data_IF_256450534346
#
_entry.id   IF_256450534346
#
_cell.length_a   1.000
_cell.length_b   1.000
_cell.length_c   1.000
_cell.angle_alpha   90.00
_cell.angle_beta   90.00
_cell.angle_gamma   90.00
#
_symmetry.space_group_name_H-M   'P 1'
#
loop_
_entity.id
_entity.type
_entity.pdbx_description
1 polymer ?
#
# COMPACT_ATOMS: atom_id res chain seq x y z
N UNK A 1 30.51 59.41 13.87
CA UNK A 1 29.27 58.55 14.63
C UNK A 1 29.04 57.32 13.27
N UNK A 2 29.53 56.46 13.95
CA UNK A 2 29.53 55.11 12.92
C UNK A 2 28.17 54.28 13.55
N UNK A 3 27.25 54.21 12.30
CA UNK A 3 25.35 54.03 12.74
C UNK A 3 25.85 52.37 12.91
N UNK A 4 25.16 51.92 14.08
CA UNK A 4 25.14 49.83 14.04
C UNK A 4 24.88 49.54 13.03
N UNK A 5 25.46 48.92 12.51
CA UNK A 5 25.00 47.77 11.18
C UNK A 5 23.34 47.22 11.49
N UNK A 6 22.58 47.12 10.21
CA UNK A 6 21.29 46.59 10.43
C UNK A 6 21.22 45.05 10.39
N UNK A 7 22.32 44.72 9.95
CA UNK A 7 22.46 42.94 10.01
C UNK A 7 22.35 42.56 11.74
N UNK A 8 22.48 42.83 12.57
CA UNK A 8 22.18 42.20 13.88
C UNK A 8 20.30 41.90 14.22
N UNK A 9 19.22 42.55 13.45
CA UNK A 9 18.26 42.26 14.53
C UNK A 9 17.68 40.96 13.69
N UNK A 10 17.92 41.04 12.30
CA UNK A 10 17.81 39.38 11.60
C UNK A 10 18.72 38.20 12.10
N UNK A 11 19.46 37.76 12.51
CA UNK A 11 20.37 36.79 13.25
C UNK A 11 19.55 36.49 14.61
N UNK A 12 19.12 37.62 14.77
CA UNK A 12 18.49 37.42 16.02
C UNK A 12 17.33 36.45 16.28
N UNK A 13 15.83 36.95 15.32
CA UNK A 13 15.08 37.10 15.17
C UNK A 13 15.18 35.54 14.52
N UNK A 14 16.32 34.80 13.31
CA UNK A 14 16.21 33.51 13.60
C UNK A 14 16.52 32.80 14.46
N UNK A 15 17.53 33.20 15.44
CA UNK A 15 17.75 32.32 16.50
C UNK A 15 16.94 31.52 17.18
N UNK A 16 15.85 33.18 17.23
CA UNK A 16 14.76 32.67 18.26
C UNK A 16 13.43 32.64 17.80
N UNK A 17 13.75 32.16 16.49
CA UNK A 17 12.60 31.57 15.57
C UNK A 17 13.23 29.65 16.00
N UNK A 18 14.42 29.27 15.66
CA UNK A 18 15.24 28.16 15.73
C UNK A 18 15.02 27.56 17.18
N UNK A 19 15.01 28.64 18.46
CA UNK A 19 14.84 28.19 19.63
C UNK A 19 13.70 27.69 20.18
N UNK A 20 12.64 28.43 19.21
CA UNK A 20 11.11 28.14 19.60
C UNK A 20 10.66 26.85 18.65
N UNK A 21 10.84 26.90 17.61
CA UNK A 21 11.19 25.14 16.75
C UNK A 21 11.79 24.13 18.04
N UNK A 22 12.43 24.42 18.06
CA UNK A 22 13.25 23.43 18.91
C UNK A 22 12.50 23.27 20.62
N UNK A 23 12.13 24.22 21.14
CA UNK A 23 10.92 24.11 22.18
C UNK A 23 9.98 23.20 21.61
N UNK A 24 9.00 23.62 20.67
CA UNK A 24 8.18 22.70 20.04
C UNK A 24 8.42 21.25 20.01
N UNK A 25 9.41 20.90 19.12
CA UNK A 25 9.75 19.87 18.30
C UNK A 25 10.12 18.72 19.72
N UNK A 26 10.86 19.25 20.83
CA UNK A 26 10.69 18.80 22.03
C UNK A 26 9.71 18.62 22.92
N UNK A 27 9.02 19.31 22.85
CA UNK A 27 7.38 18.84 23.28
C UNK A 27 6.56 17.84 22.40
N UNK A 28 6.64 18.23 21.33
CA UNK A 28 6.26 16.81 20.54
C UNK A 28 6.61 15.76 20.29
N UNK A 29 7.89 15.60 20.69
CA UNK A 29 8.37 14.23 21.37
C UNK A 29 8.33 13.80 22.44
N UNK A 30 8.47 14.82 23.79
CA UNK A 30 7.89 14.29 25.19
C UNK A 30 6.44 13.31 24.90
N UNK A 31 5.23 14.03 24.27
CA UNK A 31 4.18 13.91 24.07
C UNK A 31 4.19 12.87 22.89
N UNK A 32 4.48 12.50 21.94
CA UNK A 32 4.52 11.04 21.37
C UNK A 32 5.32 10.15 21.83
N UNK A 33 5.97 9.85 23.42
CA UNK A 33 6.44 8.97 23.70
C UNK A 33 5.63 8.79 25.21
N UNK A 34 4.59 9.38 25.09
CA UNK A 34 3.38 8.81 26.45
C UNK A 34 2.45 7.95 25.92
N UNK A 35 2.49 6.86 27.03
CA UNK A 35 1.73 5.92 26.42
C UNK A 35 -0.06 6.53 26.44
N UNK A 36 -0.32 7.48 27.04
CA UNK A 36 -1.64 8.01 26.61
C UNK A 36 -1.82 8.26 25.32
N UNK A 37 -0.93 8.73 24.50
CA UNK A 37 -0.95 9.46 23.09
C UNK A 37 -0.99 8.18 22.22
N UNK A 38 -0.18 7.10 22.80
CA UNK A 38 -0.30 5.96 21.79
C UNK A 38 -1.51 4.75 21.38
N UNK A 39 -2.57 4.90 22.77
CA UNK A 39 -3.81 4.76 23.22
C UNK A 39 -4.42 5.48 21.96
N UNK A 40 -4.07 6.78 22.31
CA UNK A 40 -4.78 7.61 21.31
C UNK A 40 -5.05 7.32 19.99
N UNK A 41 -3.74 7.47 19.47
CA UNK A 41 -3.37 7.55 18.16
C UNK A 41 -3.90 5.89 17.44
N UNK A 42 -3.48 4.64 18.61
CA UNK A 42 -4.57 3.42 18.24
C UNK A 42 -5.59 3.65 17.82
N UNK A 43 -6.73 3.88 18.34
CA UNK A 43 -7.88 4.34 18.92
C UNK A 43 -8.47 4.93 17.70
N UNK A 44 -7.89 6.21 17.39
CA UNK A 44 -7.85 6.92 15.74
C UNK A 44 -7.36 6.02 14.49
N UNK A 45 -6.50 5.26 14.97
CA UNK A 45 -6.31 4.39 13.55
C UNK A 45 -7.80 3.44 13.21
N UNK A 46 -7.78 2.90 14.73
CA UNK A 46 -9.16 2.06 14.74
C UNK A 46 -10.57 2.51 14.12
N UNK A 47 -10.64 3.35 14.39
CA UNK A 47 -11.76 4.55 14.09
C UNK A 47 -11.78 4.43 12.62
N UNK A 48 -10.77 5.54 12.05
CA UNK A 48 -10.40 5.33 10.73
C UNK A 48 -10.58 4.05 9.55
N UNK A 49 -10.21 2.88 10.14
CA UNK A 49 -9.94 1.27 9.39
C UNK A 49 -11.81 0.90 9.49
N UNK A 50 -12.56 0.95 10.48
CA UNK A 50 -13.97 1.02 10.92
C UNK A 50 -14.75 1.75 9.30
N UNK A 51 -14.36 2.42 9.30
CA UNK A 51 -14.75 3.92 8.09
C UNK A 51 -14.50 2.83 7.10
N UNK A 52 -12.83 3.01 6.96
CA UNK A 52 -12.62 2.31 5.70
C UNK A 52 -13.64 1.26 5.22
N UNK A 53 -13.70 0.05 6.45
CA UNK A 53 -14.38 -1.16 5.66
C UNK A 53 -15.56 -0.93 5.70
N UNK A 54 -16.25 0.04 5.78
CA UNK A 54 -18.01 0.31 5.60
C UNK A 54 -18.12 0.69 3.88
N UNK A 55 -17.23 1.42 3.84
CA UNK A 55 -16.68 2.07 2.30
C UNK A 55 -16.41 1.33 1.13
N UNK A 56 -16.60 1.30 0.06
CA UNK A 56 -16.37 1.31 -0.99
C UNK A 56 -14.57 1.91 -1.44
N UNK A 57 -13.89 1.33 -1.43
CA UNK A 57 -12.54 1.31 -1.54
C UNK A 57 -11.70 0.88 -2.87
N UNK A 58 -10.90 2.03 -3.46
CA UNK A 58 -9.93 2.35 -4.10
C UNK A 58 -9.03 1.39 -4.11
N UNK A 59 -7.39 0.73 -4.52
CA UNK A 59 -8.27 -0.02 -5.91
C UNK A 59 -8.96 -1.07 -5.86
N UNK A 60 -9.75 -1.19 -4.74
CA UNK A 60 -10.15 -3.24 -4.50
C UNK A 60 -11.42 -2.95 -5.04
N UNK A 61 -12.47 -2.35 -5.00
CA UNK A 61 -13.74 -1.93 -5.43
C UNK A 61 -14.10 -0.87 -5.96
N UNK A 62 -13.23 -0.54 -7.58
CA UNK A 62 -13.84 0.74 -8.19
C UNK A 62 -15.27 0.80 -8.66
N UNK A 63 -16.17 -0.51 -9.18
CA UNK A 63 -17.33 0.01 -9.40
C UNK A 63 -18.39 0.36 -8.62
N UNK A 64 -18.03 -0.58 -7.11
CA UNK A 64 -18.53 0.21 -5.90
C UNK A 64 -18.28 1.30 -6.07
N UNK A 65 -17.25 2.13 -5.91
CA UNK A 65 -16.76 3.94 -5.80
C UNK A 65 -17.62 4.56 -6.86
N UNK A 66 -17.87 3.93 -7.80
CA UNK A 66 -18.48 4.32 -9.22
C UNK A 66 -20.03 4.68 -8.84
N UNK A 67 -20.60 3.63 -8.77
CA UNK A 67 -21.67 3.67 -7.94
C UNK A 67 -22.46 4.26 -7.42
N UNK A 68 -21.18 4.92 -6.09
CA UNK A 68 -21.92 5.76 -4.90
C UNK A 68 -21.57 7.21 -5.39
N UNK A 69 -20.61 7.35 -6.72
CA UNK A 69 -19.95 8.70 -7.12
C UNK A 69 -21.32 9.18 -8.19
N UNK A 70 -21.94 8.28 -8.77
CA UNK A 70 -23.23 8.04 -9.48
C UNK A 70 -24.66 8.75 -8.91
N UNK A 71 -24.40 7.78 -7.60
CA UNK A 71 -25.90 8.23 -6.89
C UNK A 71 -25.78 9.29 -5.97
N UNK A 72 -24.74 9.71 -5.80
CA UNK A 72 -24.71 10.82 -4.60
C UNK A 72 -23.13 11.73 -5.01
N UNK A 73 -24.27 13.33 -5.98
CA UNK A 73 -23.18 13.34 -6.68
C UNK A 73 -23.05 15.00 -5.92
N UNK A 74 -23.42 14.86 -4.83
CA UNK A 74 -23.20 16.65 -4.10
C UNK A 74 -22.41 15.44 -2.62
N UNK A 75 -22.30 14.47 -2.32
CA UNK A 75 -21.14 14.14 -1.23
C UNK A 75 -20.12 13.38 -1.88
N UNK A 76 -20.03 13.05 -3.02
CA UNK A 76 -18.90 11.94 -3.63
C UNK A 76 -17.74 12.67 -3.37
N UNK A 77 -17.70 14.34 -3.98
CA UNK A 77 -16.50 15.29 -3.68
C UNK A 77 -15.83 15.25 -2.79
N UNK A 78 -17.00 15.44 -1.50
CA UNK A 78 -16.43 15.43 -0.41
C UNK A 78 -15.86 14.74 0.23
N UNK A 79 -16.05 13.63 -0.04
CA UNK A 79 -15.75 12.13 0.24
C UNK A 79 -14.10 11.45 -0.15
N UNK A 80 -13.97 12.03 -1.51
CA UNK A 80 -12.70 12.15 -2.55
C UNK A 80 -11.97 12.92 -1.59
N UNK A 81 -11.93 14.39 -1.28
CA UNK A 81 -11.09 15.28 -0.70
C UNK A 81 -11.03 15.11 0.59
N UNK A 82 -11.86 13.98 1.27
CA UNK A 82 -11.34 13.40 2.38
C UNK A 82 -10.41 12.29 2.14
N UNK A 83 -10.40 11.46 1.33
CA UNK A 83 -9.56 10.49 0.89
C UNK A 83 -10.57 9.11 1.38
N UNK A 84 -11.79 9.33 1.36
CA UNK A 84 -12.69 8.10 1.63
C UNK A 84 -12.75 6.78 1.29
N UNK A 85 -12.48 7.48 -0.16
CA UNK A 85 -12.43 6.41 -1.12
C UNK A 85 -11.41 4.90 -0.87
N UNK A 86 -10.70 6.04 -0.61
CA UNK A 86 -8.80 5.40 -0.18
C UNK A 86 -8.20 5.77 1.08
N UNK A 87 -9.30 5.41 1.74
CA UNK A 87 -8.93 6.00 3.23
C UNK A 87 -7.58 5.47 3.91
N UNK A 88 -7.03 4.07 3.20
CA UNK A 88 -5.81 3.36 3.62
C UNK A 88 -4.60 4.35 3.34
N UNK A 89 -4.51 4.91 2.25
CA UNK A 89 -3.58 6.15 1.73
C UNK A 89 -3.89 7.22 2.12
N UNK A 90 -4.94 7.31 2.78
CA UNK A 90 -5.26 9.38 2.72
C UNK A 90 -4.47 10.00 3.84
N UNK A 91 -4.44 11.08 3.71
CA UNK A 91 -3.45 11.96 4.65
C UNK A 91 -3.64 11.77 6.11
N UNK A 92 -4.85 11.69 6.44
CA UNK A 92 -5.12 12.01 8.11
C UNK A 92 -4.92 10.39 8.48
N UNK A 93 -5.04 8.82 8.04
CA UNK A 93 -4.54 7.82 8.00
C UNK A 93 -2.99 7.77 8.38
N UNK A 94 -2.53 8.27 7.01
CA UNK A 94 -1.06 8.37 6.85
C UNK A 94 -0.51 9.16 8.48
N UNK A 95 -0.57 10.29 8.21
CA UNK A 95 -0.15 10.90 9.32
C UNK A 95 -0.24 9.93 11.02
N UNK A 96 -1.36 9.80 10.93
CA UNK A 96 -1.96 8.86 12.02
C UNK A 96 -1.06 7.82 12.57
N UNK A 97 -0.84 6.74 11.23
CA UNK A 97 0.30 5.72 11.42
C UNK A 97 1.61 5.93 11.08
N UNK A 98 2.02 7.15 11.03
CA UNK A 98 3.01 7.56 10.90
C UNK A 98 3.81 8.38 12.28
N UNK A 99 2.54 8.70 13.09
CA UNK A 99 2.94 8.96 14.80
C UNK A 99 3.02 7.64 15.41
N UNK A 100 1.95 7.20 14.83
CA UNK A 100 1.81 5.95 15.61
C UNK A 100 3.32 4.97 15.82
N UNK A 101 3.90 4.76 14.44
CA UNK A 101 5.16 4.30 13.83
C UNK A 101 6.61 5.06 14.86
N UNK A 102 6.44 6.52 14.81
CA UNK A 102 7.13 7.08 15.49
C UNK A 102 6.85 6.88 17.21
N UNK A 103 6.02 7.00 17.68
CA UNK A 103 5.76 6.23 18.93
C UNK A 103 6.25 5.23 19.66
N UNK A 104 5.73 4.25 18.88
CA UNK A 104 6.37 2.84 19.01
C UNK A 104 8.06 2.59 19.20
N UNK A 105 8.70 3.84 18.02
CA UNK A 105 10.10 3.08 17.81
C UNK A 105 10.95 4.36 18.82
N UNK A 106 10.09 5.65 19.19
CA UNK A 106 10.73 6.40 20.27
C UNK A 106 10.96 5.32 21.71
N UNK A 107 9.75 4.80 22.14
CA UNK A 107 9.67 3.97 23.17
C UNK A 107 10.77 2.53 23.13
N UNK A 108 11.30 2.34 21.76
CA UNK A 108 12.34 0.88 22.06
C UNK A 108 13.60 1.79 22.02
N UNK A 109 13.85 2.58 21.14
CA UNK A 109 15.17 3.27 21.32
C UNK A 109 15.60 3.60 23.11
N UNK A 110 14.67 4.03 23.92
CA UNK A 110 14.81 4.08 25.11
C UNK A 110 14.82 3.59 26.27
N UNK A 111 14.25 2.56 25.69
CA UNK A 111 13.77 1.21 26.76
C UNK A 111 14.72 0.13 26.54
N UNK A 112 14.88 -0.11 25.45
CA UNK A 112 16.38 -1.31 25.54
C UNK A 112 17.69 -0.68 25.90
N UNK A 113 18.05 0.03 25.77
CA UNK A 113 19.39 0.20 26.42
C UNK A 113 19.07 0.10 28.32
N UNK A 114 17.81 1.06 28.76
CA UNK A 114 17.78 0.89 30.15
C UNK A 114 17.54 -0.56 30.35
N UNK A 115 16.78 -1.50 29.84
CA UNK A 115 16.18 -2.72 30.08
C UNK A 115 17.73 -3.38 30.26
N UNK A 116 18.59 -3.20 28.85
CA UNK A 116 19.79 -3.99 29.02
C UNK A 116 20.89 -3.67 30.74
N UNK A 117 20.74 -2.34 31.12
CA UNK A 117 21.80 -2.01 31.88
C UNK A 117 20.74 -2.43 33.25
N UNK A 118 19.73 -3.14 33.59
CA UNK A 118 19.27 -3.08 34.76
C UNK A 118 19.75 -4.87 34.69
N UNK A 119 19.60 -5.67 33.73
CA UNK A 119 20.08 -7.19 33.24
C UNK A 119 21.85 -7.13 34.03
N UNK A 120 22.15 -6.47 33.43
CA UNK A 120 23.19 -6.43 33.59
C UNK A 120 24.07 -6.08 35.35
N UNK A 121 23.15 -5.17 35.86
CA UNK A 121 23.24 -4.63 37.18
C UNK A 121 23.07 -6.13 38.34
N UNK A 122 23.06 -6.54 39.14
CA UNK A 122 23.14 -7.60 39.25
C UNK A 122 22.46 -7.07 40.84
N UNK A 123 22.27 -6.38 41.35
CA UNK A 123 21.58 -5.25 42.41
C UNK A 123 20.42 -4.89 41.75
N UNK A 124 20.11 -5.14 40.35
CA UNK A 124 19.14 -4.27 39.70
C UNK A 124 17.75 -5.34 39.51
N UNK A 125 18.46 -7.04 39.40
CA UNK A 125 17.80 -8.08 39.31
C UNK A 125 16.59 -7.96 40.10
N UNK A 126 15.97 -8.08 38.90
CA UNK A 126 13.92 -8.63 40.23
C UNK A 126 13.02 -9.59 39.14
N UNK A 127 12.26 -10.03 40.01
CA UNK A 127 11.34 -11.25 39.11
C UNK A 127 10.89 -10.63 38.16
N UNK A 128 10.65 -8.73 37.70
CA UNK A 128 9.70 -8.50 36.80
C UNK A 128 10.73 -8.21 35.45
N UNK A 129 11.74 -8.40 35.67
CA UNK A 129 12.19 -8.05 34.33
C UNK A 129 12.20 -9.14 33.21
N UNK A 130 11.69 -10.75 33.60
CA UNK A 130 11.36 -11.40 32.87
C UNK A 130 10.28 -10.87 31.87
N UNK A 131 9.29 -9.94 32.19
CA UNK A 131 7.81 -9.40 32.29
C UNK A 131 8.17 -7.88 31.05
N UNK A 132 9.30 -7.23 31.63
CA UNK A 132 9.81 -6.51 31.04
C UNK A 132 10.64 -6.75 29.63
N UNK A 133 11.30 -8.32 29.91
CA UNK A 133 11.71 -8.53 28.32
C UNK A 133 10.94 -8.96 27.05
N UNK A 134 9.79 -9.79 27.58
CA UNK A 134 8.78 -9.95 26.98
C UNK A 134 8.07 -9.09 26.92
N UNK A 135 7.98 -7.71 27.24
CA UNK A 135 7.36 -6.70 26.93
C UNK A 135 8.15 -5.68 25.32
N UNK A 136 9.44 -5.64 25.73
CA UNK A 136 10.07 -5.41 24.74
C UNK A 136 10.41 -5.71 23.33
N UNK A 137 10.37 -7.44 23.70
CA UNK A 137 10.58 -8.18 22.19
C UNK A 137 9.21 -8.20 21.86
N UNK A 138 7.83 -8.06 22.54
CA UNK A 138 7.23 -7.79 21.59
C UNK A 138 6.76 -6.50 21.26
N UNK A 139 6.80 -5.36 21.33
CA UNK A 139 6.81 -4.15 20.81
C UNK A 139 8.10 -3.99 19.69
N UNK A 140 9.47 -4.64 20.10
CA UNK A 140 10.67 -4.81 19.30
C UNK A 140 10.02 -5.59 18.05
N UNK A 141 9.17 -6.36 17.83
CA UNK A 141 8.63 -7.78 16.81
C UNK A 141 7.76 -6.44 16.04
N UNK A 142 6.67 -6.28 16.40
CA UNK A 142 6.10 -4.62 15.74
C UNK A 142 6.97 -4.06 14.90
N UNK A 143 7.77 -3.54 15.53
CA UNK A 143 8.83 -2.18 15.35
C UNK A 143 9.39 -2.64 14.26
N UNK A 144 10.51 -3.94 14.18
CA UNK A 144 10.72 -4.84 13.35
C UNK A 144 9.95 -4.88 12.06
N UNK A 145 9.14 -5.61 12.56
CA UNK A 145 7.81 -6.29 11.16
C UNK A 145 7.30 -4.91 10.43
N UNK A 146 7.28 -3.77 11.10
CA UNK A 146 6.69 -2.10 10.53
C UNK A 146 8.11 -1.66 9.66
N UNK A 147 9.11 -1.98 9.98
CA UNK A 147 10.46 -1.51 9.37
C UNK A 147 10.35 -2.35 8.07
N UNK A 148 10.35 -3.43 8.04
CA UNK A 148 10.50 -4.95 7.38
C UNK A 148 9.09 -4.37 6.19
N UNK A 149 8.27 -4.01 6.25
CA UNK A 149 6.70 -3.59 5.68
C UNK A 149 7.36 -2.19 4.99
N UNK A 150 7.53 -1.60 5.65
CA UNK A 150 8.00 0.08 4.66
C UNK A 150 9.00 -0.55 4.02
N UNK A 151 10.52 -0.99 4.34
CA UNK A 151 11.00 -1.41 2.90
C UNK A 151 10.46 -1.80 1.91
N UNK A 152 9.74 -3.16 2.53
CA UNK A 152 9.40 -3.72 1.30
C UNK A 152 8.24 -3.28 0.39
N UNK A 153 7.56 -2.02 1.05
CA UNK A 153 6.85 -1.06 0.25
C UNK A 153 7.67 0.05 -0.91
N UNK A 154 8.52 0.48 -0.01
CA UNK A 154 9.83 1.18 -0.73
C UNK A 154 10.44 0.44 -2.04
N UNK A 155 10.54 -0.52 -2.29
CA UNK A 155 11.77 -1.32 -3.14
C UNK A 155 10.75 -2.20 -4.07
N UNK A 156 9.43 -2.69 -3.49
CA UNK A 156 8.50 -3.21 -4.67
C UNK A 156 7.43 -2.51 -5.12
N UNK A 157 7.01 -2.63 -5.93
CA UNK A 157 5.59 -2.73 -6.71
C UNK A 157 4.50 -3.91 -6.96
N UNK A 158 3.29 -2.51 -6.79
CA UNK A 158 1.88 -3.39 -7.10
C UNK A 158 1.59 -3.03 -8.29
N UNK A 159 1.15 -3.94 -9.42
CA UNK A 159 0.60 -3.69 -11.00
C UNK A 159 -0.50 -4.67 -11.51
N UNK A 160 -1.45 -3.99 -11.64
CA UNK A 160 -2.59 -4.87 -12.14
C UNK A 160 -2.61 -4.58 -13.64
N UNK A 161 -3.60 -5.35 -14.38
CA UNK A 161 -3.25 -5.49 -16.03
C UNK A 161 -4.07 -7.12 -16.55
N UNK A 162 -5.27 -6.14 -17.01
CA UNK A 162 -6.32 -6.93 -17.86
C UNK A 162 -5.59 -7.89 -19.26
N UNK A 163 -5.64 -9.05 -19.41
CA UNK A 163 -4.99 -10.19 -20.35
C UNK A 163 -5.82 -10.88 -21.09
N UNK A 164 -6.10 -10.20 -22.26
CA UNK A 164 -7.06 -11.60 -22.75
C UNK A 164 -6.36 -12.81 -23.13
N UNK A 165 -7.38 -13.82 -23.06
CA UNK A 165 -6.87 -15.57 -23.37
C UNK A 165 -6.20 -15.68 -24.79
N UNK A 166 -5.44 -15.60 -25.05
CA UNK A 166 -4.70 -15.85 -26.43
C UNK A 166 -3.56 -14.62 -26.09
N UNK A 167 -3.85 -13.55 -25.70
CA UNK A 167 -2.69 -12.12 -25.56
C UNK A 167 -1.57 -12.83 -24.94
N UNK A 168 -0.60 -11.79 -24.81
CA UNK A 168 0.58 -11.52 -23.99
C UNK A 168 0.54 -10.34 -23.27
N UNK A 169 1.24 -10.65 -21.95
CA UNK A 169 1.84 -9.02 -21.36
C UNK A 169 3.02 -9.48 -21.21
N UNK A 170 3.64 -8.33 -21.65
CA UNK A 170 5.32 -7.64 -20.94
C UNK A 170 5.39 -6.92 -19.70
N UNK A 171 6.25 -7.20 -18.82
CA UNK A 171 6.57 -7.08 -17.82
C UNK A 171 7.19 -5.87 -17.68
N UNK A 172 6.49 -4.75 -18.14
CA UNK A 172 6.93 -3.03 -18.29
C UNK A 172 6.05 -2.23 -17.45
N UNK A 173 6.75 -0.60 -17.05
CA UNK A 173 6.42 -0.13 -16.36
C UNK A 173 4.55 0.70 -17.51
N UNK A 174 4.60 0.42 -18.79
CA UNK A 174 3.72 1.18 -19.45
C UNK A 174 2.82 0.13 -19.92
N UNK A 175 2.53 -0.71 -19.60
CA UNK A 175 1.60 -1.98 -19.69
C UNK A 175 0.70 -2.27 -18.60
N UNK A 176 0.96 -1.50 -17.48
CA UNK A 176 0.36 -1.94 -16.51
C UNK A 176 -0.71 -1.28 -16.51
N UNK A 177 -2.34 -1.36 -16.24
CA UNK A 177 -2.78 -0.66 -16.12
C UNK A 177 -3.37 0.01 -15.24
N UNK A 178 -3.02 -0.16 -13.83
CA UNK A 178 -2.96 0.25 -12.86
C UNK A 178 -1.57 0.12 -12.11
N UNK A 179 -0.80 0.77 -11.36
CA UNK A 179 0.87 0.81 -11.36
C UNK A 179 1.23 1.33 -10.07
N UNK A 180 1.36 0.89 -9.28
CA UNK A 180 1.69 1.39 -7.72
C UNK A 180 3.31 1.39 -6.96
N UNK A 181 4.70 1.92 -7.37
CA UNK A 181 5.74 1.90 -7.04
C UNK A 181 6.43 2.59 -6.17
N UNK A 182 7.28 2.06 -5.07
CA UNK A 182 7.32 2.38 -4.02
C UNK A 182 8.87 3.11 -4.49
N UNK A 183 9.16 4.14 -3.74
CA UNK A 183 9.85 4.91 -4.09
C UNK A 183 11.68 4.34 -4.61
N UNK A 184 11.91 2.89 -4.27
CA UNK A 184 13.25 2.65 -4.08
C UNK A 184 12.67 1.54 -5.48
N UNK A 185 11.67 1.55 -6.02
CA UNK A 185 11.45 0.85 -6.69
C UNK A 185 11.97 1.05 -8.81
N UNK A 186 13.37 0.84 -9.15
CA UNK A 186 13.64 1.78 -10.27
C UNK A 186 14.07 0.47 -11.52
N UNK A 187 13.47 -0.73 -11.32
CA UNK A 187 13.66 -1.87 -12.83
C UNK A 187 12.58 -2.45 -12.29
N UNK A 188 11.95 -3.27 -13.64
CA UNK A 188 11.21 -4.06 -14.26
C UNK A 188 12.04 -4.93 -14.98
N UNK A 189 11.86 -6.26 -15.06
CA UNK A 189 12.51 -7.47 -15.23
C UNK A 189 12.23 -7.67 -17.00
N UNK A 190 11.11 -7.21 -17.58
CA UNK A 190 10.57 -7.47 -18.84
C UNK A 190 10.55 -8.66 -19.31
N UNK A 191 9.85 -9.84 -18.54
CA UNK A 191 9.39 -10.84 -19.17
C UNK A 191 7.99 -11.22 -19.70
N UNK A 192 8.09 -11.99 -20.33
CA UNK A 192 6.63 -11.79 -20.57
C UNK A 192 5.92 -13.16 -20.29
N UNK A 193 4.21 -12.62 -20.04
CA UNK A 193 3.21 -13.97 -19.41
C UNK A 193 2.57 -14.03 -20.55
N UNK A 194 2.18 -15.05 -21.14
CA UNK A 194 1.05 -15.48 -21.83
C UNK A 194 0.28 -16.08 -21.19
N UNK A 195 -1.30 -15.93 -21.65
CA UNK A 195 -2.43 -16.29 -21.21
C UNK A 195 -2.75 -17.51 -21.94
N UNK A 196 -2.74 -18.59 -22.08
CA UNK A 196 -3.24 -20.11 -23.01
C UNK A 196 -4.46 -19.85 -22.82
N UNK A 197 -5.39 -20.23 -22.28
CA UNK A 197 -6.61 -20.35 -21.37
C UNK A 197 -6.56 -19.66 -19.84
N UNK A 198 -8.32 -19.38 -20.04
CA UNK A 198 -9.09 -18.92 -18.64
C UNK A 198 -10.31 -19.87 -19.11
N UNK A 199 -10.24 -20.36 -17.42
CA UNK A 199 -11.73 -21.07 -17.11
C UNK A 199 -12.18 -20.54 -15.54
N UNK A 200 -13.99 -20.63 -15.72
CA UNK A 200 -14.21 -20.45 -14.26
C UNK A 200 -15.69 -21.57 -13.92
N UNK A 201 -15.59 -21.82 -13.01
CA UNK A 201 -16.78 -22.49 -12.76
C UNK A 201 -17.91 -21.84 -11.20
N UNK A 202 -19.14 -21.85 -11.41
CA UNK A 202 -20.06 -21.15 -10.43
C UNK A 202 -20.79 -21.84 -9.91
N UNK A 203 -21.33 -21.78 -9.05
CA UNK A 203 -22.70 -22.10 -8.00
C UNK A 203 -23.67 -22.02 -9.06
N UNK A 204 -24.48 -22.36 -8.66
CA UNK A 204 -25.93 -22.28 -9.12
C UNK A 204 -26.44 -21.25 -9.01
N UNK A 205 -26.03 -20.52 -8.05
CA UNK A 205 -26.92 -18.59 -7.57
C UNK A 205 -26.01 -18.26 -8.45
N UNK A 206 -24.83 -18.63 -9.64
CA UNK A 206 -23.94 -16.96 -10.41
C UNK A 206 -23.00 -16.85 -8.95
N UNK A 207 -22.46 -17.17 -8.12
CA UNK A 207 -21.63 -17.39 -7.87
C UNK A 207 -20.46 -17.46 -8.02
N UNK A 208 -19.23 -16.66 -8.34
CA UNK A 208 -18.18 -17.58 -8.50
C UNK A 208 -17.17 -18.65 -7.25
N UNK A 209 -17.46 -20.38 -8.70
CA UNK A 209 -16.39 -21.23 -7.43
C UNK A 209 -14.99 -21.11 -7.03
N UNK A 210 -14.72 -20.94 -8.42
CA UNK A 210 -13.11 -21.48 -8.87
C UNK A 210 -12.89 -20.40 -10.20
N UNK A 211 -11.68 -19.81 -10.78
CA UNK A 211 -10.95 -19.43 -11.65
C UNK A 211 -9.75 -19.46 -11.64
N UNK A 212 -9.39 -20.22 -13.08
CA UNK A 212 -8.26 -20.20 -13.46
C UNK A 212 -7.42 -20.12 -14.59
N UNK A 213 -6.45 -19.26 -14.88
CA UNK A 213 -6.13 -19.36 -16.13
C UNK A 213 -4.50 -20.26 -15.93
N UNK A 214 -4.48 -20.55 -17.27
CA UNK A 214 -3.31 -21.46 -17.63
C UNK A 214 -1.84 -20.10 -18.63
N UNK A 215 -0.85 -20.20 -17.77
CA UNK A 215 0.00 -18.96 -18.35
C UNK A 215 1.31 -19.67 -18.77
N UNK A 216 2.52 -19.37 -19.54
CA UNK A 216 3.34 -19.63 -19.78
C UNK A 216 4.18 -18.29 -19.74
N UNK A 217 5.59 -18.38 -19.32
CA UNK A 217 6.33 -17.02 -18.69
C UNK A 217 7.71 -17.52 -20.12
N UNK A 218 7.36 -16.27 -20.80
CA UNK A 218 8.74 -16.27 -21.57
C UNK A 218 10.21 -15.12 -21.28
N UNK A 219 11.26 -15.42 -21.13
CA UNK A 219 12.30 -14.37 -20.69
C UNK A 219 13.46 -14.34 -22.12
N UNK A 220 13.62 -13.50 -22.55
CA UNK A 220 14.21 -13.71 -24.00
C UNK A 220 13.77 -14.43 -25.18
N UNK A 221 12.87 -14.05 -24.45
CA UNK A 221 11.88 -15.31 -26.13
C UNK A 221 11.75 -16.85 -25.78
N UNK A 222 12.42 -17.53 -24.55
CA UNK A 222 12.31 -18.51 -24.49
C UNK A 222 11.58 -19.00 -23.10
N UNK A 223 10.94 -19.94 -23.34
CA UNK A 223 9.84 -20.13 -22.68
C UNK A 223 10.70 -20.90 -21.32
N UNK A 224 10.34 -20.33 -19.74
CA UNK A 224 10.61 -20.58 -18.81
C UNK A 224 9.69 -21.23 -17.95
N UNK A 225 8.97 -20.89 -17.65
CA UNK A 225 7.95 -21.86 -16.32
C UNK A 225 6.28 -21.82 -17.37
N UNK A 226 5.36 -22.52 -17.08
CA UNK A 226 4.41 -23.14 -17.40
C UNK A 226 3.37 -23.78 -16.07
N UNK A 227 2.52 -22.69 -16.04
CA UNK A 227 1.66 -22.88 -14.58
C UNK A 227 -0.19 -22.29 -15.32
N UNK A 228 -0.61 -23.10 -13.73
CA UNK A 228 -1.91 -22.49 -13.71
C UNK A 228 -2.07 -21.71 -12.69
N UNK A 229 -2.27 -20.41 -12.64
CA UNK A 229 -2.97 -19.80 -11.77
C UNK A 229 -4.45 -19.53 -11.43
N UNK A 230 -4.85 -19.60 -10.46
CA UNK A 230 -5.93 -19.66 -9.36
C UNK A 230 -5.73 -19.13 -7.93
N UNK A 231 -7.30 -18.77 -7.37
CA UNK A 231 -7.29 -18.32 -5.86
C UNK A 231 -6.39 -18.92 -5.03
N UNK A 232 -5.07 -17.68 -4.20
CA UNK A 232 -4.38 -17.98 -3.64
C UNK A 232 -2.98 -18.91 -4.36
N UNK A 233 -3.47 -19.42 -5.14
CA UNK A 233 -1.92 -20.17 -6.32
C UNK A 233 -1.58 -18.94 -7.37
N UNK A 234 0.16 -18.73 -6.84
CA UNK A 234 0.49 -18.05 -7.63
C UNK A 234 1.68 -18.77 -8.72
N UNK A 235 2.22 -18.05 -9.61
CA UNK A 235 3.54 -18.48 -10.04
C UNK A 235 4.36 -17.35 -9.92
N UNK A 236 5.37 -17.42 -9.80
CA UNK A 236 6.59 -16.10 -8.81
C UNK A 236 8.14 -16.67 -10.00
N UNK A 237 8.39 -15.60 -10.47
CA UNK A 237 9.40 -15.76 -11.51
C UNK A 237 10.24 -14.00 -11.35
N UNK A 238 11.39 -14.09 -10.98
CA UNK A 238 12.29 -13.29 -10.62
C UNK A 238 11.93 -12.43 -9.16
N UNK A 239 11.44 -12.87 -8.61
CA UNK A 239 10.74 -12.37 -7.27
C UNK A 239 9.48 -11.16 -7.88
N UNK A 240 8.62 -11.41 -8.94
CA UNK A 240 7.47 -11.08 -9.31
C UNK A 240 6.39 -11.94 -8.99
N UNK A 241 5.43 -11.82 -8.37
CA UNK A 241 4.51 -13.25 -7.71
C UNK A 241 2.54 -12.42 -8.67
N UNK A 242 3.01 -13.62 -9.69
CA UNK A 242 1.17 -12.88 -10.45
C UNK A 242 0.12 -14.63 -10.07
N UNK A 243 -0.35 -13.24 -9.54
CA UNK A 243 -1.99 -13.82 -9.38
C UNK A 243 -3.08 -13.69 -10.28
N UNK A 244 -4.19 -14.57 -10.25
CA UNK A 244 -4.97 -14.38 -10.59
C UNK A 244 -6.06 -13.58 -9.68
N UNK A 245 -6.04 -11.92 -10.46
CA UNK A 245 -6.53 -11.38 -8.78
C UNK A 245 -7.97 -10.99 -9.40
N UNK A 246 -8.81 -11.12 -10.74
CA UNK A 246 -10.24 -10.95 -11.18
C UNK A 246 -9.99 -11.40 -12.43
N UNK A 247 -11.58 -11.19 -13.01
CA UNK A 247 -11.72 -11.92 -14.45
C UNK A 247 -12.82 -10.77 -14.71
N UNK A 248 -13.03 -10.95 -16.72
CA UNK A 248 -14.03 -10.40 -16.89
C UNK A 248 -14.49 -11.01 -18.24
N UNK A 249 -15.46 -10.16 -18.86
CA UNK A 249 -15.60 -10.30 -20.83
C UNK A 249 -14.86 -9.98 -21.69
N UNK A 250 -14.65 -10.31 -22.54
CA UNK A 250 -14.04 -9.90 -23.57
C UNK A 250 -14.50 -9.90 -25.04
N UNK A 251 -15.60 -9.44 -25.27
CA UNK A 251 -16.26 -10.34 -26.55
C UNK A 251 -15.98 -9.28 -27.63
N UNK A 252 -15.91 -10.43 -28.82
CA UNK A 252 -15.26 -9.76 -30.06
C UNK A 252 -16.34 -9.07 -30.36
N UNK A 253 -15.59 -7.49 -30.59
CA UNK A 253 -16.42 -6.53 -31.43
C UNK A 253 -15.92 -6.58 -32.85
N UNK A 254 -16.98 -6.67 -34.02
CA UNK A 254 -16.75 -6.30 -35.11
C UNK A 254 -17.53 -4.99 -35.54
N UNK A 255 -16.97 -4.32 -36.05
CA UNK A 255 -17.55 -2.62 -36.24
C UNK A 255 -17.24 -2.42 -38.20
N UNK A 256 -18.05 -2.30 -38.28
CA UNK A 256 -18.49 -1.70 -40.09
C UNK A 256 -19.01 -0.51 -40.34
N UNK A 257 -18.11 -0.43 -41.44
CA UNK A 257 -18.71 0.91 -42.24
C UNK A 257 -19.87 0.49 -42.44
N UNK A 258 -20.89 1.64 -42.97
CA UNK A 258 -21.95 1.62 -44.11
C UNK A 258 -21.48 0.91 -45.73
N UNK A 259 -20.80 0.82 -45.83
CA UNK A 259 -20.40 0.60 -47.40
C UNK A 259 -19.24 -1.20 -46.83
N UNK A 260 -19.63 -1.75 -45.95
CA UNK A 260 -19.26 -2.88 -45.35
C UNK A 260 -17.70 -3.20 -45.21
N UNK A 261 -16.95 -2.48 -44.84
CA UNK A 261 -15.41 -2.50 -44.48
C UNK A 261 -15.84 -3.03 -42.93
N UNK A 262 -14.47 -3.65 -42.90
CA UNK A 262 -14.34 -3.81 -41.65
C UNK A 262 -13.53 -3.21 -40.66
N UNK A 263 -13.66 -2.56 -39.71
CA UNK A 263 -12.83 -1.55 -39.10
C UNK A 263 -12.43 -2.44 -37.91
N UNK A 264 -12.50 -2.99 -37.20
CA UNK A 264 -12.04 -3.50 -36.07
C UNK A 264 -13.50 -5.12 -35.99
N UNK A 265 -12.37 -6.04 -35.49
CA UNK A 265 -12.69 -7.28 -35.34
C UNK A 265 -11.81 -8.34 -34.72
N UNK A 266 -12.13 -7.88 -33.45
CA UNK A 266 -11.32 -8.46 -32.43
C UNK A 266 -11.98 -8.33 -30.75
N UNK A 267 -11.12 -8.64 -30.08
CA UNK A 267 -11.51 -9.30 -28.11
C UNK A 267 -11.55 -7.88 -27.77
N UNK A 268 -12.90 -7.18 -27.27
CA UNK A 268 -12.27 -5.74 -26.32
C UNK A 268 -12.53 -5.75 -25.02
N UNK A 269 -11.78 -5.22 -24.06
CA UNK A 269 -11.73 -5.97 -22.84
C UNK A 269 -13.14 -5.21 -22.23
N UNK A 270 -13.99 -5.69 -21.62
CA UNK A 270 -15.12 -5.51 -20.96
C UNK A 270 -15.37 -5.19 -19.41
N UNK A 271 -15.01 -4.38 -18.68
CA UNK A 271 -15.00 -4.02 -17.54
C UNK A 271 -16.26 -3.78 -16.78
N UNK A 272 -16.58 -5.01 -16.56
CA UNK A 272 -17.85 -5.52 -15.86
C UNK A 272 -17.73 -6.84 -15.31
N UNK A 273 -18.55 -7.02 -13.52
CA UNK A 273 -18.23 -8.19 -13.42
C UNK A 273 -19.20 -9.26 -13.90
N UNK A 274 -19.79 -10.31 -14.49
CA UNK A 274 -20.60 -11.40 -15.07
C UNK A 274 -21.76 -11.28 -13.88
#
# INVERSE_FOLDING_TARGET
MIAPSPVRPAVEARLVQRALALRVLARAWRELRRMRTAIILLAILGLLAIVGTLLPQLPQNPPGVMGYVLRHPVTAPWFARLGLFDIFSSWPFMITAVLMYTSIGASMFIRIPAAWRRAMDPAQRNRGLGAEAASIIFHGSFFILLVGVLYGKAGGFVGDAAVVEGDSFVEARANYDNLSEGVLSTNHANFQVKVDSFSAAYWPGGAPKDFTSRVRIYDGGRLVESKSIQVNHYVDYQGIKIYQAGYGWAPTLKIETPDGRVVEDAPTIFVGDP
#
